data_IF_881459206403
#
_entry.id   IF_881459206403
#
_cell.length_a   1.000
_cell.length_b   1.000
_cell.length_c   1.000
_cell.angle_alpha   90.00
_cell.angle_beta   90.00
_cell.angle_gamma   90.00
#
_symmetry.space_group_name_H-M   'P 1'
#
loop_
_entity.id
_entity.type
_entity.pdbx_description
1 polymer ?
#
# COMPACT_ATOMS: atom_id res chain seq x y z
N UNK A 1 -26.50 -9.58 32.24
CA UNK A 1 -25.73 -10.33 31.78
C UNK A 1 -24.53 -10.36 32.56
N UNK A 2 -23.23 -11.22 32.84
CA UNK A 2 -22.79 -11.54 33.31
C UNK A 2 -21.55 -10.72 32.23
N UNK A 3 -20.69 -10.31 32.38
CA UNK A 3 -19.66 -9.40 31.79
C UNK A 3 -18.57 -10.39 31.20
N UNK A 4 -18.02 -10.43 30.45
CA UNK A 4 -17.22 -11.75 29.54
C UNK A 4 -15.88 -11.82 30.17
N UNK A 5 -15.70 -12.57 30.88
CA UNK A 5 -14.42 -12.85 31.76
C UNK A 5 -12.87 -13.02 31.02
N UNK A 6 -12.99 -13.93 29.58
CA UNK A 6 -12.06 -13.76 28.40
C UNK A 6 -12.55 -13.48 27.04
N UNK A 7 -11.45 -13.48 26.54
CA UNK A 7 -11.61 -12.84 25.05
C UNK A 7 -12.51 -13.87 24.30
N UNK A 8 -12.70 -15.13 24.84
CA UNK A 8 -13.00 -16.34 24.20
C UNK A 8 -14.78 -16.66 24.39
N UNK A 9 -15.08 -16.03 25.40
CA UNK A 9 -15.93 -15.65 25.83
C UNK A 9 -17.03 -14.56 25.55
N UNK A 10 -16.27 -13.82 25.36
CA UNK A 10 -16.85 -12.55 24.64
C UNK A 10 -17.01 -12.93 22.90
N UNK A 11 -16.41 -13.66 22.04
CA UNK A 11 -16.79 -14.27 21.15
C UNK A 11 -17.55 -15.37 20.92
N UNK A 12 -17.76 -15.98 22.40
CA UNK A 12 -18.93 -17.26 22.37
C UNK A 12 -20.23 -16.50 22.25
N UNK A 13 -20.78 -15.23 22.75
CA UNK A 13 -21.48 -14.47 23.51
C UNK A 13 -21.69 -13.66 22.27
N UNK A 14 -20.85 -13.24 21.13
CA UNK A 14 -21.07 -12.51 20.18
C UNK A 14 -21.99 -13.72 18.79
N UNK A 15 -21.31 -14.86 19.06
CA UNK A 15 -21.45 -15.91 18.14
C UNK A 15 -22.70 -16.68 18.29
N UNK A 16 -23.68 -16.08 19.46
CA UNK A 16 -24.50 -16.99 20.05
C UNK A 16 -25.45 -17.52 18.91
N UNK A 17 -26.09 -16.46 17.61
CA UNK A 17 -26.54 -16.52 17.03
C UNK A 17 -26.31 -17.16 15.27
N UNK A 18 -24.79 -17.39 15.44
CA UNK A 18 -24.57 -18.28 14.16
C UNK A 18 -25.08 -19.18 13.83
N UNK A 19 -25.78 -20.01 14.76
CA UNK A 19 -26.61 -21.24 14.22
C UNK A 19 -28.25 -20.87 13.65
N UNK A 20 -28.11 -19.79 13.68
CA UNK A 20 -29.39 -19.07 13.01
C UNK A 20 -29.28 -18.78 11.90
N UNK A 21 -27.87 -18.71 11.37
CA UNK A 21 -27.67 -17.63 10.07
C UNK A 21 -28.18 -18.71 8.83
N UNK A 22 -28.42 -18.01 7.95
CA UNK A 22 -29.23 -18.97 6.82
C UNK A 22 -28.24 -19.67 6.13
N UNK A 23 -27.09 -19.19 5.43
CA UNK A 23 -25.93 -19.30 5.04
C UNK A 23 -24.79 -19.56 4.90
N UNK A 24 -24.03 -20.41 4.63
CA UNK A 24 -22.25 -20.31 4.68
C UNK A 24 -21.57 -19.15 4.90
N UNK A 25 -21.77 -18.36 3.79
CA UNK A 25 -21.29 -16.74 3.36
C UNK A 25 -21.45 -15.44 4.92
N UNK A 26 -23.23 -16.07 5.22
CA UNK A 26 -23.06 -15.37 6.74
C UNK A 26 -22.59 -15.60 7.98
N UNK A 27 -21.99 -16.83 7.65
CA UNK A 27 -21.33 -17.13 9.28
C UNK A 27 -19.84 -16.95 8.79
N UNK A 28 -19.12 -16.74 7.67
CA UNK A 28 -17.90 -16.29 7.38
C UNK A 28 -17.78 -14.87 7.67
N UNK A 29 -18.73 -14.22 7.19
CA UNK A 29 -18.42 -12.76 7.54
C UNK A 29 -18.90 -12.54 8.79
N UNK A 30 -20.02 -13.09 9.38
CA UNK A 30 -19.55 -12.61 11.30
C UNK A 30 -18.33 -13.50 11.82
N UNK A 31 -17.90 -14.30 11.05
CA UNK A 31 -16.17 -14.87 11.45
C UNK A 31 -15.26 -13.96 11.80
N UNK A 32 -15.45 -13.30 10.22
CA UNK A 32 -14.19 -12.57 9.56
C UNK A 32 -14.30 -11.60 10.78
N UNK A 33 -15.59 -10.77 10.92
CA UNK A 33 -16.11 -9.47 11.65
C UNK A 33 -15.49 -9.83 12.60
N UNK A 34 -15.87 -10.95 13.50
CA UNK A 34 -14.84 -11.34 14.72
C UNK A 34 -13.36 -11.68 15.19
N UNK A 35 -12.67 -11.88 14.20
CA UNK A 35 -11.13 -12.01 13.97
C UNK A 35 -10.36 -10.76 13.51
N UNK A 36 -11.45 -9.60 13.17
CA UNK A 36 -10.96 -8.49 12.94
C UNK A 36 -10.72 -7.86 13.95
N UNK A 37 -11.62 -7.84 14.95
CA UNK A 37 -11.05 -7.42 16.07
C UNK A 37 -9.53 -7.81 16.79
N UNK A 38 -9.32 -8.84 16.73
CA UNK A 38 -7.86 -9.52 17.01
C UNK A 38 -7.39 -8.78 16.12
N UNK A 39 -7.44 -8.78 14.54
CA UNK A 39 -6.63 -7.89 13.70
C UNK A 39 -5.93 -7.10 14.12
N UNK A 40 -7.01 -6.01 14.53
CA UNK A 40 -7.00 -4.56 14.11
C UNK A 40 -6.47 -4.10 16.07
N UNK A 41 -6.10 -4.96 16.92
CA UNK A 41 -5.93 -4.52 18.08
C UNK A 41 -4.23 -5.30 17.97
N UNK A 42 -3.56 -5.78 17.76
CA UNK A 42 -2.52 -6.35 17.03
C UNK A 42 -1.55 -5.62 16.62
N UNK A 43 -0.44 -5.39 16.86
CA UNK A 43 0.44 -4.04 16.99
C UNK A 43 1.51 -4.45 15.46
N UNK A 44 1.50 -5.60 15.39
CA UNK A 44 2.15 -5.96 14.05
C UNK A 44 1.89 -7.71 13.93
N UNK A 45 2.46 -8.22 13.11
CA UNK A 45 2.27 -10.03 12.39
C UNK A 45 0.94 -10.10 12.79
N UNK A 46 0.11 -9.40 12.01
CA UNK A 46 -1.39 -9.49 12.72
C UNK A 46 -2.05 -10.70 12.14
N UNK A 47 -1.42 -11.65 10.97
CA UNK A 47 -1.74 -12.70 10.89
C UNK A 47 -1.29 -13.90 11.79
N UNK A 48 -0.25 -13.80 12.06
CA UNK A 48 0.48 -15.01 13.18
C UNK A 48 -0.57 -14.63 14.24
N UNK A 49 -0.78 -13.43 14.87
CA UNK A 49 -1.62 -13.24 16.31
C UNK A 49 -3.12 -13.73 16.10
N UNK A 50 -3.54 -13.34 14.93
CA UNK A 50 -4.90 -14.20 14.57
C UNK A 50 -5.20 -15.97 14.61
N UNK A 51 -4.12 -16.19 13.96
CA UNK A 51 -3.78 -17.48 13.90
C UNK A 51 -3.37 -18.63 15.17
N UNK A 52 -2.77 -17.43 16.18
CA UNK A 52 -2.52 -17.87 17.67
C UNK A 52 -3.72 -17.88 18.34
N UNK A 53 -4.63 -16.95 18.04
CA UNK A 53 -6.10 -16.65 18.76
C UNK A 53 -6.98 -17.86 18.72
N UNK A 54 -6.98 -17.96 17.11
CA UNK A 54 -7.71 -19.13 16.77
C UNK A 54 -7.46 -20.31 17.10
N UNK A 55 -5.71 -20.41 17.39
CA UNK A 55 -5.53 -22.29 17.70
C UNK A 55 -5.95 -21.91 19.49
N UNK A 56 -5.42 -21.16 20.01
CA UNK A 56 -5.98 -20.87 21.74
C UNK A 56 -7.64 -20.82 22.01
N UNK A 57 -8.47 -20.41 20.80
CA UNK A 57 -9.77 -20.44 20.74
C UNK A 57 -10.30 -21.82 20.88
N UNK A 58 -10.14 -22.58 19.66
CA UNK A 58 -9.99 -24.07 19.27
C UNK A 58 -9.93 -24.80 20.70
N UNK A 59 -8.86 -24.71 20.94
CA UNK A 59 -8.58 -25.59 22.44
C UNK A 59 -9.20 -25.10 23.43
N UNK A 60 -9.75 -23.81 24.00
CA UNK A 60 -9.97 -23.46 24.85
C UNK A 60 -11.65 -24.34 24.97
N UNK A 61 -12.33 -24.30 23.64
CA UNK A 61 -13.38 -24.43 23.51
C UNK A 61 -13.96 -25.46 23.32
N UNK A 62 -12.78 -26.81 23.34
CA UNK A 62 -12.99 -27.58 22.29
C UNK A 62 -14.10 -28.80 23.69
N UNK A 63 -14.31 -28.74 24.46
CA UNK A 63 -15.46 -29.28 25.44
C UNK A 63 -16.55 -28.58 25.92
N UNK A 64 -16.76 -27.46 25.05
CA UNK A 64 -17.88 -26.74 25.11
C UNK A 64 -18.96 -27.37 23.83
N UNK A 65 -19.94 -27.76 24.32
CA UNK A 65 -21.30 -28.52 23.47
C UNK A 65 -22.04 -27.96 22.61
N UNK A 66 -22.38 -26.95 23.17
CA UNK A 66 -23.54 -25.86 22.77
C UNK A 66 -23.30 -25.34 21.80
N UNK A 67 -24.43 -25.28 20.88
CA UNK A 67 -24.28 -25.00 19.19
C UNK A 67 -23.49 -24.29 18.90
N UNK A 68 -23.69 -22.78 19.02
CA UNK A 68 -22.53 -21.51 19.15
C UNK A 68 -21.57 -22.27 19.13
N UNK A 69 -21.18 -22.60 19.76
CA UNK A 69 -19.57 -23.31 20.21
C UNK A 69 -19.21 -23.61 19.27
N UNK A 70 -19.47 -24.75 18.91
CA UNK A 70 -19.33 -26.13 17.58
C UNK A 70 -19.49 -25.56 16.73
N UNK A 71 -20.50 -24.69 15.83
CA UNK A 71 -20.53 -24.18 15.07
C UNK A 71 -19.46 -22.85 14.54
N UNK A 72 -19.45 -22.23 15.49
CA UNK A 72 -18.18 -20.87 15.13
C UNK A 72 -16.72 -21.50 15.43
N UNK A 73 -16.44 -22.72 16.05
CA UNK A 73 -15.07 -23.10 15.48
C UNK A 73 -14.89 -23.86 14.06
N UNK A 74 -16.30 -24.35 13.78
CA UNK A 74 -16.10 -24.68 12.39
C UNK A 74 -15.83 -23.34 11.45
N UNK A 75 -16.74 -22.26 11.48
CA UNK A 75 -16.18 -21.14 10.95
C UNK A 75 -14.90 -20.62 11.04
N UNK A 76 -14.12 -20.66 11.99
CA UNK A 76 -12.98 -20.03 12.73
C UNK A 76 -12.03 -21.31 11.88
N UNK A 77 -12.08 -22.46 12.00
CA UNK A 77 -10.72 -23.26 11.34
C UNK A 77 -11.48 -23.40 9.94
N UNK A 78 -12.53 -22.81 9.33
CA UNK A 78 -12.72 -22.86 7.75
C UNK A 78 -11.61 -21.32 7.10
N UNK A 79 -11.91 -20.76 8.05
CA UNK A 79 -11.37 -19.11 7.68
C UNK A 79 -9.77 -19.39 7.82
N UNK A 80 -8.96 -20.33 9.01
CA UNK A 80 -8.24 -19.94 9.31
C UNK A 80 -7.23 -21.07 9.51
N UNK A 81 -7.21 -22.19 8.11
CA UNK A 81 -7.26 -23.28 8.38
C UNK A 81 -5.58 -23.69 8.73
N UNK A 82 -4.46 -22.93 8.61
CA UNK A 82 -3.28 -22.95 9.37
C UNK A 82 -3.28 -23.19 10.52
N UNK A 83 -4.14 -22.61 11.67
CA UNK A 83 -4.38 -22.53 13.15
C UNK A 83 -4.38 -24.30 13.32
N UNK A 84 -3.15 -24.10 14.57
CA UNK A 84 -3.19 -25.85 15.28
C UNK A 84 -4.59 -26.02 15.01
N UNK A 85 -4.90 -27.35 14.80
CA UNK A 85 -6.55 -27.97 15.83
C UNK A 85 -7.52 -27.37 14.62
N UNK A 86 -7.24 -26.44 13.55
CA UNK A 86 -8.59 -26.49 12.75
C UNK A 86 -8.86 -27.87 12.15
N UNK A 87 -7.91 -28.46 11.43
CA UNK A 87 -8.21 -30.00 11.48
C UNK A 87 -9.04 -30.67 11.71
N UNK A 88 -9.03 -30.53 12.98
CA UNK A 88 -9.57 -31.80 13.75
C UNK A 88 -11.06 -31.51 14.35
N UNK A 89 -11.03 -30.23 13.69
CA UNK A 89 -12.72 -29.40 13.97
C UNK A 89 -13.78 -30.21 13.06
N UNK A 90 -15.16 -30.82 13.69
CA UNK A 90 -15.81 -31.72 13.43
C UNK A 90 -17.52 -30.83 13.50
N UNK A 91 -17.97 -31.21 12.18
CA UNK A 91 -19.36 -30.85 12.66
C UNK A 91 -19.86 -31.34 13.72
N UNK A 92 -20.51 -30.34 14.40
CA UNK A 92 -21.92 -30.62 15.74
C UNK A 92 -22.78 -31.59 15.32
N UNK A 93 -23.52 -31.97 16.41
CA UNK A 93 -24.48 -33.31 16.14
C UNK A 93 -25.80 -32.29 15.24
N UNK A 94 -25.53 -31.03 15.78
CA UNK A 94 -26.94 -29.64 15.69
C UNK A 94 -26.25 -28.88 14.55
N UNK A 95 -25.22 -29.15 13.95
CA UNK A 95 -24.62 -28.27 13.17
C UNK A 95 -25.73 -28.07 11.61
N UNK A 96 -26.07 -26.72 11.60
CA UNK A 96 -26.66 -26.01 10.37
C UNK A 96 -26.22 -26.76 9.30
N UNK A 97 -27.03 -26.57 8.05
CA UNK A 97 -27.33 -27.29 6.76
C UNK A 97 -26.36 -26.64 6.03
N UNK A 98 -25.73 -25.54 6.26
CA UNK A 98 -25.14 -24.77 5.57
C UNK A 98 -23.34 -25.18 6.11
N UNK A 99 -22.82 -25.76 7.37
CA UNK A 99 -22.03 -25.55 7.86
C UNK A 99 -20.79 -26.40 7.09
N UNK A 100 -21.59 -27.64 6.04
CA UNK A 100 -20.84 -28.46 5.13
C UNK A 100 -20.61 -27.68 3.85
N UNK A 101 -20.92 -26.58 3.96
CA UNK A 101 -20.58 -25.59 2.51
C UNK A 101 -19.05 -24.22 3.01
N UNK A 102 -18.80 -24.57 4.28
CA UNK A 102 -17.43 -23.27 4.54
C UNK A 102 -16.82 -23.44 3.60
N UNK A 103 -16.47 -22.73 3.15
CA UNK A 103 -15.12 -22.30 2.29
C UNK A 103 -15.05 -23.05 1.15
N UNK A 104 -16.44 -23.64 0.49
CA UNK A 104 -16.61 -24.56 -0.66
C UNK A 104 -17.04 -23.58 -1.64
N UNK A 105 -16.41 -22.37 -2.30
CA UNK A 105 -16.82 -21.42 -2.84
C UNK A 105 -16.12 -21.71 -4.66
N UNK A 106 -16.17 -21.58 -5.50
CA UNK A 106 -15.15 -21.81 -6.63
C UNK A 106 -15.16 -19.97 -7.02
N UNK A 107 -14.58 -19.57 -8.11
CA UNK A 107 -13.95 -18.31 -8.80
C UNK A 107 -15.44 -18.51 -9.82
N UNK A 108 -15.83 -17.06 -10.25
CA UNK A 108 -16.58 -17.01 -11.11
C UNK A 108 -15.99 -16.01 -12.55
N UNK A 109 -15.00 -14.85 -11.44
CA UNK A 109 -14.49 -14.11 -12.11
C UNK A 109 -13.36 -13.19 -11.72
N UNK A 110 -12.62 -12.86 -12.23
CA UNK A 110 -11.34 -12.44 -12.02
C UNK A 110 -10.59 -11.01 -13.18
N UNK A 111 -11.05 -9.69 -12.13
CA UNK A 111 -10.58 -8.35 -12.95
C UNK A 111 -9.55 -7.42 -12.22
N UNK A 112 -8.93 -6.49 -12.67
CA UNK A 112 -8.39 -5.77 -12.29
C UNK A 112 -8.57 -4.30 -13.04
N UNK A 113 -8.56 -3.23 -11.90
CA UNK A 113 -8.60 -1.74 -12.48
C UNK A 113 -7.93 -1.09 -11.32
N UNK A 114 -7.11 0.50 -12.25
CA UNK A 114 -6.54 1.16 -11.57
C UNK A 114 -6.80 2.57 -12.34
N UNK A 115 -5.58 3.72 -11.73
CA UNK A 115 -5.43 4.84 -12.62
C UNK A 115 -4.20 4.77 -13.44
N UNK A 116 -4.11 5.48 -14.53
CA UNK A 116 -3.07 5.39 -15.31
C UNK A 116 -1.64 5.68 -15.21
N UNK A 117 -1.41 6.32 -13.87
CA UNK A 117 -0.18 6.62 -13.56
C UNK A 117 0.32 5.40 -12.91
N UNK A 118 -0.24 4.27 -12.12
CA UNK A 118 0.20 3.82 -11.85
C UNK A 118 0.13 3.35 -10.36
N UNK A 119 -0.37 4.23 -9.73
CA UNK A 119 -0.52 5.02 -8.23
C UNK A 119 -1.00 3.54 -7.00
N UNK A 120 -2.16 3.25 -8.03
CA UNK A 120 -3.10 2.23 -7.32
C UNK A 120 -3.60 1.41 -8.44
N UNK A 121 -4.27 -0.21 -7.82
CA UNK A 121 -4.31 -1.25 -8.43
C UNK A 121 -5.69 -2.13 -7.20
N UNK A 122 -6.72 -2.00 -8.14
CA UNK A 122 -7.91 -2.81 -7.47
C UNK A 122 -7.53 -3.68 -8.10
N UNK A 123 -8.25 -5.20 -7.26
CA UNK A 123 -8.32 -6.69 -7.81
C UNK A 123 -9.29 -6.89 -7.18
N UNK A 124 -10.11 -7.28 -8.28
CA UNK A 124 -11.92 -7.75 -8.21
C UNK A 124 -12.08 -8.92 -8.13
N UNK A 125 -12.27 -9.93 -7.11
CA UNK A 125 -12.89 -11.66 -7.77
C UNK A 125 -14.41 -11.76 -7.26
N UNK A 126 -14.95 -12.64 -8.00
CA UNK A 126 -16.26 -13.07 -7.76
C UNK A 126 -16.25 -14.16 -7.43
N UNK A 127 -17.54 -14.97 -6.48
CA UNK A 127 -17.00 -16.47 -5.84
C UNK A 127 -18.88 -16.27 -6.11
N UNK A 128 -19.05 -18.17 -6.30
CA UNK A 128 -20.25 -18.47 -5.75
C UNK A 128 -19.83 -19.73 -5.02
N UNK A 129 -21.50 -19.92 -4.94
CA UNK A 129 -20.76 -21.52 -4.03
C UNK A 129 -22.23 -22.54 -4.92
N UNK A 130 -21.99 -23.76 -5.09
CA UNK A 130 -22.57 -24.76 -5.90
C UNK A 130 -23.98 -24.97 -5.23
N UNK A 131 -23.94 -24.89 -3.66
CA UNK A 131 -25.24 -24.87 -3.33
C UNK A 131 -26.17 -23.33 -2.55
N UNK A 132 -27.16 -23.50 -2.48
CA UNK A 132 -27.87 -22.02 -2.26
C UNK A 132 -27.89 -21.88 -0.56
N UNK A 133 -27.24 -23.13 0.51
CA UNK A 133 -26.94 -22.96 1.77
C UNK A 133 -25.50 -22.69 1.84
N UNK A 134 -24.84 -22.62 0.55
CA UNK A 134 -23.22 -22.32 0.89
C UNK A 134 -23.91 -20.28 0.60
N UNK A 135 -24.25 -20.44 0.18
CA UNK A 135 -25.07 -18.91 -0.33
C UNK A 135 -24.92 -17.61 -1.18
N UNK A 136 -25.24 -16.81 -2.08
CA UNK A 136 -25.68 -15.71 -3.05
C UNK A 136 -23.79 -15.92 -3.50
N UNK A 137 -23.85 -15.62 -4.49
CA UNK A 137 -22.62 -15.13 -4.83
C UNK A 137 -22.15 -13.70 -4.69
N UNK A 138 -20.49 -13.27 -4.37
CA UNK A 138 -20.28 -12.59 -3.51
C UNK A 138 -18.71 -11.88 -4.49
N UNK A 139 -18.32 -10.78 -4.06
CA UNK A 139 -17.33 -10.36 -4.94
C UNK A 139 -16.67 -9.54 -3.89
N UNK A 140 -15.10 -9.99 -3.83
CA UNK A 140 -13.78 -9.57 -3.03
C UNK A 140 -13.10 -8.71 -3.85
N UNK A 141 -12.95 -7.08 -3.04
CA UNK A 141 -12.23 -6.37 -3.98
C UNK A 141 -11.11 -5.99 -2.34
N UNK A 142 -9.91 -5.87 -3.57
CA UNK A 142 -8.42 -5.02 -2.42
C UNK A 142 -7.88 -4.45 -3.49
N UNK A 143 -7.07 -2.65 -2.67
CA UNK A 143 -7.33 -1.79 -3.57
C UNK A 143 -6.05 -1.74 -3.02
N UNK A 144 -4.82 -2.01 -3.41
CA UNK A 144 -3.29 -1.46 -3.45
C UNK A 144 -2.84 -0.31 -4.01
N UNK A 145 -1.82 -0.05 -3.31
CA UNK A 145 -1.25 1.60 -3.23
C UNK A 145 0.47 1.37 -3.62
N UNK A 146 0.86 1.34 -4.83
CA UNK A 146 1.81 0.88 -5.11
C UNK A 146 3.03 2.18 -4.66
N UNK A 147 2.32 3.49 -4.15
CA UNK A 147 3.16 4.40 -3.84
C UNK A 147 4.23 4.16 -2.59
N UNK A 148 3.49 3.19 -1.19
CA UNK A 148 3.53 2.87 -0.08
C UNK A 148 3.94 1.13 0.08
N UNK A 149 3.40 0.39 -0.90
CA UNK A 149 3.05 -0.82 -0.99
C UNK A 149 2.64 -1.57 -0.34
N UNK A 150 1.06 -1.27 0.57
CA UNK A 150 0.61 -1.89 0.68
C UNK A 150 -1.37 -1.67 0.30
N UNK A 151 -1.96 -2.81 0.90
CA UNK A 151 -3.45 -2.89 0.82
C UNK A 151 -3.84 -2.15 1.54
N UNK A 152 -4.41 -1.16 0.72
CA UNK A 152 -5.05 0.18 1.76
C UNK A 152 -6.64 -0.16 1.81
N UNK A 153 -7.24 -1.17 1.38
CA UNK A 153 -8.23 -1.86 2.18
C UNK A 153 -8.56 -3.22 1.17
N UNK A 154 -9.21 -3.53 2.33
CA UNK A 154 -10.31 -4.95 1.51
C UNK A 154 -11.87 -5.08 1.48
N UNK A 155 -12.39 -5.07 0.77
CA UNK A 155 -13.76 -5.73 0.73
C UNK A 155 -14.35 -7.23 0.40
N UNK A 156 -15.60 -7.67 1.35
CA UNK A 156 -16.67 -8.72 0.28
C UNK A 156 -17.60 -8.72 0.52
N UNK A 157 -18.20 -8.48 -0.43
CA UNK A 157 -19.71 -8.14 -0.56
C UNK A 157 -20.12 -8.64 -1.78
N UNK A 158 -21.79 -8.20 -1.70
CA UNK A 158 -22.47 -8.33 -3.05
C UNK A 158 -23.25 -7.36 -3.16
N UNK A 159 -24.16 -7.80 -4.49
CA UNK A 159 -24.44 -8.46 -5.29
C UNK A 159 -22.98 -8.26 -6.18
N UNK A 160 -22.33 -9.07 -6.23
CA UNK A 160 -21.26 -8.76 -7.87
C UNK A 160 -21.80 -8.09 -9.18
N UNK A 161 -22.77 -8.39 -9.39
CA UNK A 161 -23.17 -8.05 -10.78
C UNK A 161 -23.08 -6.55 -10.59
N UNK A 162 -24.30 -5.82 -9.65
CA UNK A 162 -24.01 -4.05 -9.19
C UNK A 162 -22.28 -3.76 -9.23
N UNK A 163 -21.41 -4.53 -7.98
CA UNK A 163 -20.02 -4.27 -8.29
C UNK A 163 -19.32 -3.86 -9.72
N UNK A 164 -19.86 -5.20 -10.13
CA UNK A 164 -18.92 -4.87 -11.32
C UNK A 164 -19.01 -3.80 -12.26
N UNK A 165 -20.80 -3.55 -12.89
CA UNK A 165 -21.33 -2.83 -13.55
C UNK A 165 -20.87 -1.15 -12.89
N UNK A 166 -20.53 -0.92 -11.73
CA UNK A 166 -20.77 0.04 -11.04
C UNK A 166 -18.80 0.61 -11.69
N UNK A 167 -17.92 -0.66 -11.17
CA UNK A 167 -16.57 -0.32 -11.48
C UNK A 167 -16.43 -0.10 -13.08
N UNK A 168 -17.42 -0.76 -13.94
CA UNK A 168 -17.21 -0.57 -15.38
C UNK A 168 -17.48 0.86 -16.19
N UNK A 169 -18.76 1.06 -15.35
CA UNK A 169 -19.05 2.74 -15.46
C UNK A 169 -18.11 3.80 -15.34
N UNK A 170 -17.75 3.82 -13.82
CA UNK A 170 -16.50 4.55 -13.20
C UNK A 170 -15.41 4.47 -14.24
N UNK A 171 -15.05 3.56 -15.03
CA UNK A 171 -13.38 3.55 -15.47
C UNK A 171 -13.92 3.62 -17.13
N UNK A 172 -15.14 3.00 -17.47
CA UNK A 172 -15.29 4.09 -18.79
C UNK A 172 -15.99 5.13 -18.91
N UNK A 173 -16.21 6.09 -17.85
CA UNK A 173 -16.42 7.70 -17.68
C UNK A 173 -14.97 8.37 -17.49
N UNK A 174 -14.19 7.82 -16.83
CA UNK A 174 -12.92 8.56 -16.31
C UNK A 174 -11.45 7.82 -17.31
N UNK A 175 -11.36 8.34 -18.23
CA UNK A 175 -9.70 7.83 -19.36
C UNK A 175 -8.83 8.30 -18.32
N UNK A 176 -8.60 8.21 -17.06
CA UNK A 176 -7.37 8.28 -16.15
C UNK A 176 -7.33 7.36 -15.47
N UNK A 177 -8.33 6.58 -16.11
CA UNK A 177 -8.95 4.93 -15.21
C UNK A 177 -8.61 3.63 -16.29
N UNK A 178 -8.45 2.59 -15.84
CA UNK A 178 -8.40 1.57 -16.51
C UNK A 178 -9.09 0.21 -16.18
N UNK A 179 -9.85 -0.96 -17.16
CA UNK A 179 -10.33 -2.06 -16.37
C UNK A 179 -9.80 -3.18 -17.20
N UNK A 180 -9.55 -4.23 -16.91
CA UNK A 180 -9.29 -5.29 -17.38
C UNK A 180 -9.32 -6.59 -16.65
N UNK A 181 -9.67 -7.95 -17.64
CA UNK A 181 -9.78 -9.08 -16.87
C UNK A 181 -8.12 -9.60 -16.63
N UNK A 182 -8.26 -9.96 -15.70
CA UNK A 182 -6.92 -10.17 -14.42
C UNK A 182 -7.10 -11.83 -14.20
N UNK A 183 -5.44 -12.68 -14.58
CA UNK A 183 -5.25 -13.49 -14.17
C UNK A 183 -5.41 -14.07 -12.55
N UNK A 184 -5.89 -14.99 -12.35
CA UNK A 184 -5.88 -15.42 -11.36
C UNK A 184 -5.36 -15.49 -10.08
N UNK A 185 -4.07 -15.82 -10.91
CA UNK A 185 -2.37 -16.23 -10.19
C UNK A 185 -2.02 -15.08 -9.86
N UNK A 186 -1.80 -14.21 -10.80
CA UNK A 186 -1.27 -13.01 -10.46
C UNK A 186 -2.01 -12.07 -9.45
N UNK A 187 -3.68 -12.24 -9.52
CA UNK A 187 -4.23 -11.14 -8.55
C UNK A 187 -3.89 -12.20 -7.11
N UNK A 188 -3.54 -13.51 -6.33
CA UNK A 188 -3.10 -13.96 -5.76
C UNK A 188 -1.57 -13.53 -5.12
N UNK A 189 -1.00 -13.40 -6.15
CA UNK A 189 0.55 -13.18 -5.92
C UNK A 189 0.60 -11.65 -5.29
N UNK A 190 0.00 -11.29 -6.36
CA UNK A 190 0.33 -9.36 -5.84
C UNK A 190 -0.65 -9.33 -4.48
N UNK A 191 -1.94 -9.81 -4.27
CA UNK A 191 -2.83 -9.54 -3.19
C UNK A 191 -1.83 -9.91 -2.06
N UNK A 192 -1.82 -11.38 -1.69
CA UNK A 192 -1.14 -11.68 -0.93
C UNK A 192 0.60 -10.74 -0.24
N UNK A 193 1.79 -10.25 -1.39
CA UNK A 193 2.59 -9.77 -1.26
C UNK A 193 2.38 -8.75 -0.15
N UNK A 194 1.25 -7.30 -0.84
CA UNK A 194 0.70 -6.19 -0.27
C UNK A 194 0.03 -6.74 0.98
N UNK A 195 -1.10 -7.54 1.26
CA UNK A 195 -1.34 -8.23 2.98
C UNK A 195 -0.10 -8.44 3.39
N UNK A 196 0.58 -9.29 3.27
CA UNK A 196 1.78 -9.64 4.24
C UNK A 196 2.65 -8.19 4.44
N UNK A 197 3.03 -7.01 3.61
CA UNK A 197 3.57 -6.55 4.44
C UNK A 197 2.14 -4.81 5.01
N UNK A 198 1.35 -4.93 4.70
CA UNK A 198 0.18 -4.47 5.64
C UNK A 198 -0.02 -5.35 7.01
N UNK A 199 0.01 -6.29 6.71
CA UNK A 199 -0.17 -7.01 8.54
C UNK A 199 0.83 -6.67 9.14
N UNK A 200 2.28 -6.50 9.24
CA UNK A 200 3.30 -5.97 9.71
C UNK A 200 3.78 -4.49 9.91
N UNK A 201 2.61 -3.55 9.14
CA UNK A 201 2.73 -2.13 9.85
C UNK A 201 2.30 -1.77 11.38
N UNK A 202 2.91 -0.74 11.83
CA UNK A 202 2.79 -0.27 13.74
C UNK A 202 1.43 0.25 13.28
N UNK A 203 0.70 0.84 12.17
CA UNK A 203 -0.86 1.53 12.36
C UNK A 203 -1.50 0.88 11.29
N UNK A 204 -2.59 0.41 11.21
CA UNK A 204 -3.69 0.18 9.87
C UNK A 204 -4.08 1.07 9.23
N UNK A 205 -4.81 1.37 7.59
CA UNK A 205 -5.14 2.63 6.95
C UNK A 205 -6.05 2.40 8.03
N UNK A 206 -6.88 3.68 8.40
CA UNK A 206 -7.84 4.22 9.14
C UNK A 206 -8.99 3.98 8.84
N UNK A 207 -9.30 3.99 7.37
CA UNK A 207 -10.99 3.75 6.71
C UNK A 207 -10.82 2.77 6.06
N UNK A 208 -12.22 2.07 5.99
CA UNK A 208 -12.09 0.86 5.39
C UNK A 208 -12.53 -0.37 6.01
N UNK A 209 -12.84 -1.74 5.27
CA UNK A 209 -13.49 -2.74 5.84
C UNK A 209 -11.80 -3.93 5.69
N UNK A 210 -10.98 -3.60 5.44
CA UNK A 210 -9.52 -4.36 6.01
C UNK A 210 -9.54 -5.32 6.46
N UNK A 211 -9.63 -4.90 8.47
CA UNK A 211 -9.64 -5.42 9.61
C UNK A 211 -10.84 -6.49 9.13
N UNK A 212 -12.37 -5.95 9.09
CA UNK A 212 -13.26 -6.48 9.50
C UNK A 212 -13.43 -8.25 8.37
N UNK A 213 -12.73 -7.79 6.82
CA UNK A 213 -12.84 -9.07 6.15
C UNK A 213 -11.48 -9.46 5.95
N UNK A 214 -10.73 -9.09 6.64
CA UNK A 214 -8.52 -9.70 6.17
C UNK A 214 -9.34 -11.45 6.31
N UNK A 215 -9.90 -11.84 6.70
CA UNK A 215 -9.90 -13.19 7.02
C UNK A 215 -10.63 -14.02 6.12
N UNK A 216 -11.65 -13.07 5.77
CA UNK A 216 -12.56 -13.97 4.67
C UNK A 216 -11.55 -13.49 2.64
N UNK A 217 -10.99 -12.66 2.62
CA UNK A 217 -10.35 -12.10 2.20
C UNK A 217 -9.10 -13.43 2.05
N UNK A 218 -7.93 -13.55 3.12
CA UNK A 218 -7.37 -14.32 3.14
C UNK A 218 -7.86 -16.37 2.18
N UNK A 219 -8.96 -16.43 3.17
CA UNK A 219 -9.42 -17.57 2.95
C UNK A 219 -10.04 -18.19 1.27
N UNK A 220 -10.65 -16.71 0.70
CA UNK A 220 -10.39 -16.50 -0.49
C UNK A 220 -9.61 -16.34 -1.61
N UNK A 221 -8.30 -15.90 -1.32
CA UNK A 221 -7.41 -16.06 -2.04
C UNK A 221 -6.44 -17.37 -2.09
N UNK A 222 -6.68 -17.91 -0.68
CA UNK A 222 -6.45 -19.04 -0.90
C UNK A 222 -7.22 -20.57 -2.17
N UNK A 223 -8.26 -19.91 -2.74
CA UNK A 223 -9.10 -20.88 -3.56
C UNK A 223 -8.46 -20.63 -4.83
N UNK A 224 -7.95 -19.41 -5.08
CA UNK A 224 -7.26 -18.65 -6.17
C UNK A 224 -6.16 -19.65 -6.60
N UNK A 225 -5.49 -20.18 -7.91
CA UNK A 225 -4.49 -20.77 -8.50
C UNK A 225 -3.59 -20.46 -8.20
N UNK A 226 -2.81 -21.23 -7.17
CA UNK A 226 -1.13 -21.09 -6.68
C UNK A 226 -0.67 -20.87 -7.80
N UNK A 227 -0.28 -19.86 -8.21
CA UNK A 227 0.89 -19.57 -9.44
C UNK A 227 2.38 -20.58 -9.07
N UNK A 228 2.59 -21.48 -9.52
CA UNK A 228 3.90 -21.98 -9.72
C UNK A 228 4.77 -21.02 -9.64
N UNK A 229 5.42 -20.71 -8.73
CA UNK A 229 6.37 -19.18 -8.54
C UNK A 229 6.03 -18.42 -9.58
N UNK A 230 4.56 -17.55 -9.50
CA UNK A 230 4.77 -16.51 -10.35
C UNK A 230 6.17 -15.88 -10.18
N UNK A 231 6.96 -15.67 -11.25
CA UNK A 231 8.57 -15.46 -11.20
C UNK A 231 8.18 -13.58 -10.19
N UNK A 232 8.44 -13.96 -9.38
CA UNK A 232 8.65 -12.83 -8.73
C UNK A 232 9.15 -11.52 -9.11
N UNK A 233 8.46 -10.65 -10.00
CA UNK A 233 8.52 -9.65 -11.13
C UNK A 233 9.80 -9.46 -9.82
N UNK A 234 11.33 -9.06 -10.67
CA UNK A 234 12.28 -9.20 -9.90
C UNK A 234 12.01 -7.63 -9.15
N UNK A 235 12.20 -7.59 -7.99
CA UNK A 235 12.25 -6.79 -7.21
C UNK A 235 12.72 -5.68 -8.36
N UNK A 236 12.02 -4.35 -8.84
CA UNK A 236 12.81 -3.58 -10.00
C UNK A 236 14.17 -3.14 -9.31
N UNK A 237 15.21 -3.85 -9.42
CA UNK A 237 16.60 -3.21 -8.96
C UNK A 237 16.73 -1.66 -9.39
N UNK A 238 17.06 -0.71 -8.47
CA UNK A 238 17.24 0.40 -8.77
C UNK A 238 18.65 0.85 -10.15
N UNK A 239 17.67 1.41 -11.04
CA UNK A 239 18.82 2.08 -12.50
C UNK A 239 20.51 1.73 -11.66
N UNK A 240 21.15 0.94 -12.39
CA UNK A 240 22.58 1.22 -12.52
C UNK A 240 23.08 2.51 -13.15
N UNK A 241 24.12 3.13 -12.34
CA UNK A 241 24.98 4.26 -12.88
C UNK A 241 25.34 4.58 -14.32
N UNK A 242 24.97 3.43 -15.54
CA UNK A 242 24.77 3.51 -16.76
C UNK A 242 23.53 3.29 -17.44
N UNK A 243 22.75 3.18 -16.79
CA UNK A 243 21.10 3.39 -17.14
C UNK A 243 20.68 4.33 -16.63
N UNK A 244 21.33 5.36 -15.29
CA UNK A 244 21.14 6.73 -14.89
C UNK A 244 21.51 7.72 -15.95
N UNK A 245 23.06 7.37 -15.97
CA UNK A 245 23.36 8.40 -17.31
C UNK A 245 22.90 8.80 -18.25
N UNK A 246 22.48 7.31 -19.09
CA UNK A 246 21.95 6.74 -20.59
C UNK A 246 20.47 7.77 -20.11
N UNK A 247 19.71 7.63 -18.95
CA UNK A 247 18.39 8.03 -19.16
C UNK A 247 18.34 9.39 -18.90
N UNK A 248 19.27 10.29 -18.57
CA UNK A 248 19.49 11.66 -18.08
C UNK A 248 19.94 12.24 -19.44
N UNK A 249 20.76 11.88 -20.41
CA UNK A 249 21.02 11.88 -21.75
C UNK A 249 19.98 12.36 -22.64
N UNK A 250 19.20 11.05 -22.33
CA UNK A 250 17.68 11.26 -23.29
C UNK A 250 16.02 12.13 -22.76
N UNK A 251 16.73 12.43 -21.96
CA UNK A 251 15.73 13.35 -21.22
C UNK A 251 16.62 14.59 -21.39
N UNK A 252 17.57 15.07 -21.21
CA UNK A 252 18.15 16.62 -21.56
C UNK A 252 17.99 16.86 -23.44
N UNK A 253 17.94 15.56 -24.28
CA UNK A 253 17.71 15.60 -25.26
C UNK A 253 16.29 15.63 -25.84
N UNK A 254 15.51 15.83 -24.93
CA UNK A 254 13.72 15.45 -25.13
C UNK A 254 13.51 17.10 -25.40
N UNK A 255 12.36 16.81 -26.16
CA UNK A 255 11.39 18.16 -26.33
C UNK A 255 10.67 19.15 -24.86
N UNK A 256 10.67 18.11 -24.39
CA UNK A 256 10.20 18.55 -22.75
C UNK A 256 11.68 19.37 -22.25
N UNK A 257 12.69 18.65 -22.28
CA UNK A 257 13.72 19.56 -21.65
C UNK A 257 13.61 20.93 -22.13
N UNK A 258 14.10 21.21 -23.34
CA UNK A 258 14.21 22.04 -24.35
C UNK A 258 13.05 23.04 -24.07
N UNK A 259 11.54 22.73 -23.77
CA UNK A 259 10.30 23.44 -23.73
C UNK A 259 10.73 24.18 -22.12
N UNK A 260 11.00 23.73 -21.44
CA UNK A 260 11.07 24.34 -20.00
C UNK A 260 12.57 24.57 -20.16
N UNK A 261 13.63 24.87 -21.45
CA UNK A 261 15.36 25.77 -21.53
C UNK A 261 16.26 24.74 -20.81
N UNK A 262 15.85 23.98 -20.23
CA UNK A 262 16.97 22.73 -19.51
C UNK A 262 18.09 22.45 -20.85
N UNK A 263 17.76 22.52 -22.03
CA UNK A 263 18.82 21.80 -22.87
C UNK A 263 20.07 22.77 -23.31
N UNK A 264 19.85 24.34 -22.98
CA UNK A 264 20.55 25.26 -22.87
C UNK A 264 21.06 25.85 -21.50
N UNK A 265 21.07 24.83 -20.61
CA UNK A 265 21.25 25.00 -19.24
C UNK A 265 23.40 25.11 -19.42
N UNK A 266 24.27 26.14 -18.92
CA UNK A 266 25.81 25.85 -18.59
C UNK A 266 26.09 26.31 -17.32
N UNK A 267 27.32 26.51 -17.45
CA UNK A 267 28.26 26.84 -16.58
C UNK A 267 27.75 26.63 -15.33
N UNK A 268 27.96 27.52 -13.95
CA UNK A 268 26.97 27.15 -12.70
C UNK A 268 26.13 26.59 -13.04
N UNK A 269 24.84 26.84 -13.52
CA UNK A 269 23.83 26.42 -13.01
C UNK A 269 23.47 24.68 -13.52
N UNK A 270 24.49 24.36 -14.28
CA UNK A 270 24.79 22.94 -14.98
C UNK A 270 24.89 21.53 -13.65
N UNK A 271 25.43 22.54 -12.52
CA UNK A 271 25.35 21.61 -11.48
C UNK A 271 24.20 21.44 -11.11
N UNK A 272 23.43 22.25 -10.59
CA UNK A 272 22.03 22.47 -9.95
C UNK A 272 21.31 21.63 -10.74
N UNK A 273 21.24 21.98 -11.95
CA UNK A 273 20.25 20.87 -13.21
C UNK A 273 20.18 19.21 -12.62
N UNK A 274 22.15 19.36 -12.83
CA UNK A 274 22.39 17.56 -12.88
C UNK A 274 21.78 16.85 -10.99
N UNK A 275 21.86 17.98 -10.00
CA UNK A 275 21.87 17.82 -8.80
C UNK A 275 20.34 17.42 -8.71
N UNK A 276 19.34 18.56 -9.33
CA UNK A 276 17.93 18.38 -9.21
C UNK A 276 17.58 16.75 -9.60
N UNK A 277 17.83 16.38 -10.92
CA UNK A 277 17.96 15.41 -11.51
C UNK A 277 18.12 14.49 -10.94
N UNK A 278 19.12 14.05 -10.40
CA UNK A 278 19.63 13.51 -9.38
C UNK A 278 18.51 12.83 -7.92
N UNK A 279 18.01 14.01 -7.64
CA UNK A 279 16.87 13.91 -6.52
C UNK A 279 15.55 13.56 -6.99
N UNK A 280 15.46 13.50 -8.03
CA UNK A 280 13.97 12.69 -8.49
C UNK A 280 14.49 11.32 -8.92
N UNK A 281 15.03 10.95 -9.51
CA UNK A 281 15.82 9.28 -9.58
C UNK A 281 16.07 9.06 -8.13
N UNK A 282 16.73 9.73 -7.37
CA UNK A 282 16.58 9.03 -5.78
C UNK A 282 15.18 8.97 -5.43
N UNK A 283 14.69 10.10 -5.39
CA UNK A 283 12.86 9.68 -4.91
C UNK A 283 12.46 8.56 -5.67
N UNK A 284 12.20 8.78 -6.48
CA UNK A 284 11.61 7.13 -7.57
C UNK A 284 12.45 5.74 -6.98
N UNK A 285 13.66 5.92 -6.78
CA UNK A 285 14.07 4.71 -6.10
C UNK A 285 13.88 4.08 -4.75
N UNK A 286 13.13 4.88 -4.33
CA UNK A 286 12.89 5.25 -2.91
C UNK A 286 11.07 3.98 -2.54
N UNK A 287 10.20 4.16 -3.88
CA UNK A 287 9.32 3.51 -4.09
C UNK A 287 9.39 1.79 -4.34
N UNK A 288 9.19 0.56 -4.31
CA UNK A 288 9.13 -0.92 -4.49
C UNK A 288 9.29 -1.55 -5.65
N UNK A 289 8.79 -0.50 -6.63
CA UNK A 289 8.78 -0.70 -8.27
C UNK A 289 10.29 0.17 -9.09
N UNK A 290 10.72 1.02 -7.78
CA UNK A 290 11.71 1.70 -8.24
C UNK A 290 11.75 2.49 -9.57
N UNK A 291 10.64 2.41 -10.56
CA UNK A 291 10.55 2.91 -11.91
C UNK A 291 10.35 4.33 -11.89
N UNK A 292 11.53 5.18 -12.33
CA UNK A 292 11.96 6.64 -12.41
C UNK A 292 10.82 7.56 -13.47
N UNK A 293 10.14 6.80 -14.03
CA UNK A 293 9.32 7.15 -15.13
C UNK A 293 7.71 7.08 -14.17
N UNK A 294 7.48 6.76 -13.16
CA UNK A 294 6.46 6.90 -12.80
C UNK A 294 5.77 7.75 -11.62
N UNK A 295 5.62 9.40 -12.50
CA UNK A 295 5.22 10.33 -12.07
C UNK A 295 3.31 10.53 -12.05
N UNK A 296 3.18 10.86 -10.87
CA UNK A 296 1.58 11.45 -11.05
C UNK A 296 1.77 12.52 -10.11
N UNK A 297 0.47 12.78 -9.81
CA UNK A 297 0.13 14.42 -8.80
C UNK A 297 0.23 13.95 -7.33
N UNK A 298 0.62 12.43 -7.03
CA UNK A 298 0.57 12.21 -5.66
C UNK A 298 2.33 11.86 -5.40
N UNK A 299 2.53 11.53 -6.64
CA UNK A 299 4.14 11.08 -5.89
C UNK A 299 4.98 12.75 -6.31
N UNK A 300 4.38 13.51 -6.60
CA UNK A 300 5.03 15.33 -7.34
C UNK A 300 5.00 15.74 -5.75
N UNK A 301 3.91 15.68 -5.25
CA UNK A 301 3.21 15.84 -3.54
C UNK A 301 4.42 15.31 -2.43
N UNK A 302 4.41 13.61 -2.39
CA UNK A 302 5.48 13.57 -1.79
C UNK A 302 7.04 13.51 -1.88
N UNK A 303 7.13 13.94 -3.03
CA UNK A 303 8.57 14.57 -3.51
C UNK A 303 8.15 16.05 -3.32
N UNK A 304 7.87 17.04 -3.46
CA UNK A 304 7.80 18.20 -3.25
C UNK A 304 7.67 18.86 -1.56
N UNK A 305 6.25 17.91 -1.43
CA UNK A 305 6.27 18.58 0.16
C UNK A 305 6.80 18.18 1.49
N UNK A 306 7.44 17.05 1.29
CA UNK A 306 8.23 15.81 2.31
C UNK A 306 9.31 15.61 1.77
N UNK A 307 9.78 14.85 0.90
CA UNK A 307 10.77 13.86 0.68
C UNK A 307 12.26 15.06 0.52
N UNK A 308 12.40 15.89 -0.47
CA UNK A 308 12.80 16.54 -0.95
C UNK A 308 13.69 17.29 0.69
N UNK A 309 12.80 17.74 1.42
CA UNK A 309 12.74 18.63 2.41
C UNK A 309 14.05 18.13 3.56
N UNK A 310 13.42 16.50 4.00
CA UNK A 310 13.74 15.42 5.04
C UNK A 310 15.35 14.66 4.26
N UNK A 311 15.46 14.61 3.06
CA UNK A 311 16.95 13.96 2.17
C UNK A 311 17.59 15.18 1.80
N UNK A 312 17.39 15.92 1.44
CA UNK A 312 18.53 17.25 0.60
C UNK A 312 18.04 18.52 1.55
N UNK A 313 19.78 18.57 1.30
CA UNK A 313 19.53 20.11 1.65
C UNK A 313 20.07 21.66 0.26
N UNK A 314 18.69 21.87 0.10
CA UNK A 314 19.12 23.09 -1.58
C UNK A 314 19.21 24.45 -0.99
N UNK A 315 20.93 24.75 -1.99
CA UNK A 315 20.94 26.28 -1.93
C UNK A 315 19.88 27.04 -3.11
N UNK A 316 20.11 28.15 -2.93
CA UNK A 316 18.79 29.15 -3.70
C UNK A 316 18.71 28.77 -5.00
N UNK A 317 19.52 28.28 -5.55
CA UNK A 317 20.04 27.74 -7.15
C UNK A 317 19.59 26.56 -7.54
N UNK A 318 19.63 25.81 -6.52
CA UNK A 318 18.52 24.23 -6.36
C UNK A 318 17.16 24.75 -6.47
N UNK A 319 16.93 25.27 -5.35
CA UNK A 319 15.21 25.55 -4.71
C UNK A 319 14.31 26.09 -5.93
N UNK A 320 15.25 27.33 -6.83
CA UNK A 320 14.26 28.30 -7.94
C UNK A 320 14.37 27.09 -8.89
N UNK A 321 15.45 26.10 -9.38
CA UNK A 321 15.22 25.24 -10.49
C UNK A 321 14.85 23.64 -10.22
N UNK A 322 14.30 23.66 -9.25
CA UNK A 322 14.03 21.82 -9.11
C UNK A 322 12.43 22.13 -9.68
N UNK A 323 11.24 23.01 -9.01
CA UNK A 323 10.32 22.99 -10.09
C UNK A 323 10.38 22.24 -11.40
N UNK A 324 11.27 23.61 -12.22
CA UNK A 324 11.15 23.38 -13.58
C UNK A 324 11.87 22.34 -13.72
N UNK A 325 12.79 21.41 -13.41
CA UNK A 325 13.27 20.49 -13.76
C UNK A 325 12.06 19.54 -13.39
N UNK A 326 11.04 19.37 -12.25
CA UNK A 326 10.01 18.08 -12.10
C UNK A 326 9.24 18.16 -13.23
N UNK A 327 8.73 19.65 -13.42
CA UNK A 327 7.78 19.81 -14.64
C UNK A 327 8.39 19.53 -15.78
N UNK A 328 9.24 19.40 -16.07
CA UNK A 328 10.03 18.81 -17.86
C UNK A 328 9.93 17.42 -17.78
N UNK A 329 10.85 16.92 -16.55
CA UNK A 329 10.56 15.32 -16.24
C UNK A 329 9.32 14.89 -16.03
N UNK A 330 8.72 15.01 -15.66
CA UNK A 330 6.82 14.39 -15.31
C UNK A 330 6.32 14.52 -16.56
N UNK A 331 6.74 15.60 -17.32
CA UNK A 331 5.79 15.47 -18.88
C UNK A 331 6.72 14.53 -19.61
N UNK A 332 8.22 14.59 -19.56
CA UNK A 332 8.83 13.54 -20.42
C UNK A 332 8.20 11.88 -20.22
N UNK A 333 8.21 11.83 -18.77
CA UNK A 333 8.11 10.77 -17.77
C UNK A 333 6.78 10.12 -18.59
N UNK A 334 5.35 11.44 -18.64
CA UNK A 334 4.54 10.87 -19.16
C UNK A 334 4.16 10.41 -20.76
N UNK A 335 4.77 10.99 -20.89
CA UNK A 335 5.14 10.80 -22.54
C UNK A 335 5.57 9.10 -22.97
N UNK A 336 6.74 8.73 -22.26
CA UNK A 336 7.62 7.47 -22.49
C UNK A 336 6.71 6.79 -21.29
N UNK A 337 5.67 6.52 -21.09
CA UNK A 337 4.94 5.72 -20.49
C UNK A 337 3.35 5.83 -21.14
N UNK A 338 3.43 6.74 -22.24
CA UNK A 338 2.04 7.01 -22.74
C UNK A 338 0.71 7.30 -22.43
N UNK A 339 1.11 8.40 -21.31
CA UNK A 339 -0.23 8.25 -20.65
C UNK A 339 -1.28 9.66 -21.26
N UNK A 340 -2.09 9.90 -21.14
CA UNK A 340 -3.55 10.63 -21.82
C UNK A 340 -2.44 12.30 -21.74
N UNK A 341 -3.21 13.02 -22.38
CA UNK A 341 -2.60 14.43 -22.77
C UNK A 341 -3.41 14.85 -21.03
N UNK A 342 -4.39 14.45 -20.90
CA UNK A 342 -4.52 15.11 -19.25
C UNK A 342 -4.38 14.50 -18.23
N UNK A 343 -3.81 13.55 -18.50
CA UNK A 343 -2.83 13.00 -17.00
C UNK A 343 -1.82 14.07 -17.15
N UNK A 344 -0.71 13.95 -17.98
CA UNK A 344 0.34 14.84 -18.24
C UNK A 344 0.13 16.27 -17.43
N UNK A 345 -1.24 16.87 -18.00
CA UNK A 345 -1.48 18.19 -17.65
C UNK A 345 -2.14 18.45 -16.23
N UNK A 346 -2.62 17.47 -15.65
CA UNK A 346 -3.35 17.26 -14.51
C UNK A 346 -1.90 17.10 -13.38
N UNK A 347 -1.09 16.46 -13.57
CA UNK A 347 0.63 16.25 -13.05
C UNK A 347 1.03 18.15 -13.01
N UNK A 348 1.33 18.54 -14.30
CA UNK A 348 1.99 20.15 -14.52
C UNK A 348 1.01 20.72 -13.62
N UNK A 349 -0.20 20.69 -13.68
CA UNK A 349 -0.95 21.84 -12.77
C UNK A 349 -0.71 21.97 -11.66
N UNK A 350 -0.96 20.37 -11.15
CA UNK A 350 -0.71 19.81 -9.50
C UNK A 350 0.75 20.34 -9.08
N UNK A 351 2.02 20.41 -10.02
CA UNK A 351 3.01 20.97 -9.67
C UNK A 351 3.14 22.55 -9.26
N UNK A 352 2.82 22.94 -10.33
CA UNK A 352 2.55 24.41 -10.14
C UNK A 352 1.58 24.82 -8.97
N UNK A 353 0.69 24.43 -8.36
CA UNK A 353 -0.32 24.46 -7.40
C UNK A 353 0.75 24.46 -6.04
N UNK A 354 1.60 23.31 -6.43
CA UNK A 354 2.40 23.11 -5.08
C UNK A 354 4.02 23.99 -5.04
N UNK A 355 4.38 24.83 -5.73
CA UNK A 355 5.46 25.69 -5.59
C UNK A 355 5.17 26.61 -4.70
N UNK A 356 4.21 27.41 -4.57
CA UNK A 356 3.86 28.39 -3.00
C UNK A 356 4.50 27.75 -1.78
N UNK A 357 3.53 26.38 -1.77
CA UNK A 357 3.88 25.62 -0.46
C UNK A 357 5.57 24.96 -0.65
N UNK A 358 6.37 24.40 -1.27
CA UNK A 358 7.44 24.01 -1.59
C UNK A 358 8.41 25.38 -1.51
N UNK A 359 8.24 26.44 -1.29
CA UNK A 359 9.16 27.24 -1.55
C UNK A 359 8.67 28.59 0.44
N UNK A 360 7.88 27.74 0.66
CA UNK A 360 7.48 27.89 2.43
C UNK A 360 8.13 27.60 2.92
N UNK A 361 8.24 25.70 2.90
CA UNK A 361 8.85 24.75 3.27
C UNK A 361 10.32 24.95 3.02
N UNK A 362 10.27 25.54 2.31
CA UNK A 362 12.24 25.53 1.76
C UNK A 362 12.68 26.24 2.84
N UNK A 363 11.93 27.86 2.95
CA UNK A 363 12.76 28.53 3.87
C UNK A 363 12.41 28.84 5.33
N UNK A 364 10.88 27.73 5.99
CA UNK A 364 11.22 27.57 6.65
C UNK A 364 11.51 26.45 7.94
N UNK A 365 11.69 25.88 6.83
CA UNK A 365 12.37 24.53 7.07
C UNK A 365 11.75 23.28 7.98
N UNK A 366 10.29 23.84 7.97
CA UNK A 366 9.70 22.77 9.18
C UNK A 366 9.90 21.58 9.25
N UNK A 367 10.33 21.02 7.66
CA UNK A 367 10.60 19.66 7.61
C UNK A 367 11.47 19.22 7.17
N UNK A 368 12.38 19.86 7.51
CA UNK A 368 13.81 18.91 7.66
C UNK A 368 13.86 18.08 8.88
N UNK A 369 14.64 16.79 8.30
CA UNK A 369 15.09 15.94 8.97
C UNK A 369 16.60 16.38 10.25
N UNK A 370 16.37 16.24 11.29
CA UNK A 370 18.22 16.83 11.93
C UNK A 370 18.93 16.66 11.34
N UNK A 371 18.85 15.78 10.79
CA UNK A 371 20.54 15.75 10.09
C UNK A 371 20.31 16.75 8.66
N UNK A 372 19.31 16.59 8.24
CA UNK A 372 19.53 17.87 7.31
C UNK A 372 19.06 19.47 7.88
N UNK A 373 19.22 19.52 9.06
CA UNK A 373 19.08 21.22 9.44
C UNK A 373 20.51 20.87 10.00
N UNK A 374 21.12 20.08 10.44
CA UNK A 374 22.69 20.01 11.10
C UNK A 374 23.51 20.47 9.74
N UNK A 375 23.14 19.94 8.53
CA UNK A 375 23.65 20.19 7.01
C UNK A 375 23.52 21.90 6.64
N UNK A 376 22.20 21.99 6.79
CA UNK A 376 21.80 23.23 6.81
C UNK A 376 22.46 24.51 7.39
N UNK A 377 22.81 24.04 9.18
CA UNK A 377 23.03 24.96 9.42
C UNK A 377 24.86 25.29 9.62
N UNK A 378 25.62 24.02 8.92
CA UNK A 378 26.91 23.81 8.57
C UNK A 378 27.07 24.88 7.44
N UNK A 379 26.26 24.89 6.49
CA UNK A 379 26.33 25.58 5.46
C UNK A 379 25.77 26.82 5.19
N UNK A 380 24.86 27.89 6.46
CA UNK A 380 24.72 28.89 7.00
C UNK A 380 25.72 29.60 7.51
N UNK A 381 26.64 28.78 7.89
CA UNK A 381 27.71 29.22 8.83
C UNK A 381 29.13 29.35 7.71
N UNK A 382 29.35 28.76 6.47
CA UNK A 382 29.88 29.22 5.72
C UNK A 382 30.70 28.03 5.35
N UNK A 383 30.35 26.78 6.30
CA UNK A 383 31.15 25.65 5.99
C UNK A 383 30.61 24.80 4.48
N UNK A 384 31.53 24.43 3.84
CA UNK A 384 31.42 23.24 3.13
C UNK A 384 31.56 21.76 3.32
N UNK A 385 30.57 21.24 3.60
CA UNK A 385 30.31 19.84 4.35
C UNK A 385 31.29 19.05 3.68
N UNK A 386 31.55 18.97 2.07
CA UNK A 386 32.51 18.53 1.86
C UNK A 386 33.87 18.51 1.78
N UNK A 387 34.35 19.35 2.53
CA UNK A 387 35.95 19.81 3.07
C UNK A 387 36.32 19.35 4.44
N UNK A 388 36.60 18.38 4.56
CA UNK A 388 36.95 17.50 5.54
C UNK A 388 37.56 18.88 6.57
N UNK A 389 38.74 19.43 6.38
CA UNK A 389 39.52 21.05 7.08
C UNK A 389 38.62 21.56 7.37
N UNK A 390 37.42 22.28 6.58
CA UNK A 390 36.85 23.05 7.20
C UNK A 390 35.54 22.58 8.32
N UNK A 391 35.01 21.62 8.17
CA UNK A 391 34.16 20.67 8.97
C UNK A 391 34.67 20.22 10.47
N UNK A 392 36.16 20.14 10.40
CA UNK A 392 37.11 20.06 11.46
C UNK A 392 37.32 21.15 12.19
N UNK A 393 37.61 21.92 11.50
CA UNK A 393 37.43 23.48 12.37
C UNK A 393 35.98 23.95 12.79
N UNK A 394 34.79 23.54 12.21
CA UNK A 394 33.71 24.31 12.83
C UNK A 394 33.61 23.33 13.92
N UNK A 395 33.68 22.07 13.69
CA UNK A 395 33.75 21.16 15.23
C UNK A 395 34.65 21.21 16.23
N UNK A 396 35.44 21.90 16.32
CA UNK A 396 36.42 22.32 17.36
C UNK A 396 35.98 24.17 17.66
N UNK A 397 35.30 24.27 16.64
CA UNK A 397 34.93 25.96 17.40
C UNK A 397 33.27 26.00 17.56
N UNK A 398 32.81 24.95 17.49
CA UNK A 398 31.19 24.78 17.98
C UNK A 398 31.26 23.45 19.22
N UNK A 399 32.63 23.26 19.28
CA UNK A 399 32.32 21.86 20.84
C UNK A 399 31.73 22.02 21.80
N UNK A 400 31.59 23.40 22.39
CA UNK A 400 30.83 24.25 23.30
C UNK A 400 29.27 24.03 23.55
N UNK A 401 28.66 24.47 22.47
CA UNK A 401 27.33 24.35 22.11
C UNK A 401 26.80 22.93 21.64
N UNK A 402 27.71 21.87 21.19
CA UNK A 402 27.35 20.81 20.98
C UNK A 402 27.37 19.98 22.15
N UNK A 403 27.88 20.24 23.00
CA UNK A 403 27.74 19.80 24.48
C UNK A 403 26.85 19.48 25.13
N UNK A 404 26.59 21.00 25.27
CA UNK A 404 24.98 21.56 26.05
C UNK A 404 23.65 21.09 25.95
N UNK A 405 23.65 20.97 24.06
CA UNK A 405 21.70 20.38 23.38
C UNK A 405 22.29 18.36 23.83
N UNK A 406 23.23 18.04 24.57
CA UNK A 406 22.72 16.59 25.13
C UNK A 406 22.43 16.30 26.85
N UNK A 407 21.70 17.39 26.80
CA UNK A 407 21.15 17.45 28.37
C UNK A 407 19.57 17.38 28.80
#
# INVERSE_FOLDING_TARGET
MATPQTPYDAVLHAARDVPKLDTALDAEMLGAALLGSVYAVAETDRETAVREFVAGFLAATTRRRAAAATTVRAVFAALVPQAAGADRVRPGAAAPAWSGHLGRVHLTGCWSYGDVYGDQTSYLATFAYDDAAGGPEHAMVTLLDHNIGIAKDVFVGGPPARILEQVRQMCAGDELTWFREEDPARMRGEVTRHLAITDNLGELPAEGSLATDRALMGARLAVLPGGATAATAPDSEPLSAAERTDLVRRFLAAPEAARFGLDSVDGAELASLHFCISLLLDHAATFPDADPLRWSPTVTGFFLLDWVHRRAVLDMDDAAMLPRVLRAWAAYAARRRGLPERAAAQTDSSIEEMVPEFARLYSTGERRSPATAAVAQLMADGVDPDDPAALDAWIEANRHRLTDDSA
#
